data_IF_163924824704
#
_entry.id   IF_163924824704
#
_cell.length_a   1.000
_cell.length_b   1.000
_cell.length_c   1.000
_cell.angle_alpha   90.00
_cell.angle_beta   90.00
_cell.angle_gamma   90.00
#
_symmetry.space_group_name_H-M   'P 1'
#
loop_
_entity.id
_entity.type
_entity.pdbx_description
1 polymer ?
#
# COMPACT_ATOMS: atom_id res chain seq x y z
N UNK A 1 0.94 4.68 15.73
CA UNK A 1 1.39 4.35 14.08
C UNK A 1 0.86 4.97 13.18
N UNK A 2 1.43 5.41 11.85
CA UNK A 2 1.13 6.23 11.30
C UNK A 2 1.15 5.00 9.60
N UNK A 3 0.86 5.39 8.72
CA UNK A 3 0.77 5.25 7.38
C UNK A 3 0.90 6.52 6.33
N UNK A 4 1.99 6.18 5.70
CA UNK A 4 2.18 7.20 4.81
C UNK A 4 2.06 6.22 3.43
N UNK A 5 1.08 6.71 2.21
CA UNK A 5 1.15 6.66 0.74
C UNK A 5 1.63 7.45 0.08
N UNK A 6 2.92 7.03 -1.03
CA UNK A 6 3.43 7.60 -2.07
C UNK A 6 3.18 6.83 -3.60
N UNK A 7 2.52 7.70 -4.50
CA UNK A 7 2.75 7.01 -5.88
C UNK A 7 2.67 8.03 -6.79
N UNK A 8 3.08 7.66 -7.85
CA UNK A 8 3.59 8.90 -9.31
C UNK A 8 2.19 8.52 -10.06
N UNK A 9 1.79 10.22 -10.56
CA UNK A 9 0.88 10.28 -11.64
C UNK A 9 1.64 10.39 -12.60
N UNK A 10 1.32 9.72 -13.96
CA UNK A 10 2.73 10.03 -15.06
C UNK A 10 1.91 10.64 -15.52
N UNK A 11 2.18 11.72 -17.09
CA UNK A 11 1.86 12.49 -17.59
C UNK A 11 0.36 12.13 -18.61
N UNK A 12 0.46 10.93 -18.82
CA UNK A 12 -0.76 10.44 -19.26
C UNK A 12 -1.67 9.62 -18.62
N UNK A 13 -1.55 9.69 -17.35
CA UNK A 13 -2.61 8.86 -16.28
C UNK A 13 -3.48 10.01 -15.62
N UNK A 14 -4.66 9.95 -15.63
CA UNK A 14 -5.87 10.14 -15.08
C UNK A 14 -5.70 10.61 -14.14
N UNK A 15 -5.36 11.68 -12.73
CA UNK A 15 -5.19 11.76 -11.40
C UNK A 15 -6.14 11.31 -10.23
N UNK A 16 -7.69 11.47 -10.76
CA UNK A 16 -8.46 10.53 -10.06
C UNK A 16 -8.76 9.00 -10.30
N UNK A 17 -8.12 8.75 -11.42
CA UNK A 17 -8.01 7.14 -11.66
C UNK A 17 -6.79 6.38 -10.64
N UNK A 18 -5.78 7.38 -10.50
CA UNK A 18 -4.31 7.01 -9.21
C UNK A 18 -5.08 7.36 -8.12
N UNK A 19 -5.98 8.06 -7.40
CA UNK A 19 -6.91 8.53 -6.13
C UNK A 19 -7.31 7.27 -6.11
N UNK A 20 -8.41 7.23 -6.70
CA UNK A 20 -9.14 5.31 -6.99
C UNK A 20 -8.17 4.41 -6.43
N UNK A 21 -7.80 4.39 -7.32
CA UNK A 21 -6.24 2.83 -7.11
C UNK A 21 -6.18 2.49 -5.52
N UNK A 22 -5.43 3.66 -4.91
CA UNK A 22 -5.50 4.32 -3.89
C UNK A 22 -6.27 3.77 -2.74
N UNK A 23 -7.38 3.99 -3.13
CA UNK A 23 -8.67 4.06 -1.88
C UNK A 23 -9.30 3.06 -1.94
N UNK A 24 -8.76 1.78 -3.02
CA UNK A 24 -9.60 0.93 -3.23
C UNK A 24 -9.16 -0.09 -2.15
N UNK A 25 -7.58 -0.02 -2.01
CA UNK A 25 -7.40 -0.90 -1.06
C UNK A 25 -6.43 -0.32 0.42
N UNK A 26 -6.51 0.78 0.25
CA UNK A 26 -6.07 1.00 1.66
C UNK A 26 -7.41 2.42 2.59
N UNK A 27 -8.67 2.12 1.73
CA UNK A 27 -9.69 2.92 2.39
C UNK A 27 -9.52 4.45 2.27
N UNK A 28 -10.05 5.32 2.84
CA UNK A 28 -10.70 6.80 2.56
C UNK A 28 -9.64 7.52 3.39
N UNK A 29 -8.31 7.75 2.10
CA UNK A 29 -7.00 8.58 2.30
C UNK A 29 -7.21 9.45 1.70
N UNK A 30 -6.81 10.57 3.00
CA UNK A 30 -6.83 12.35 2.18
C UNK A 30 -5.58 11.90 1.26
N UNK A 31 -5.35 12.22 0.14
CA UNK A 31 -4.00 12.28 -0.97
C UNK A 31 -3.80 13.88 -1.61
N UNK A 32 -2.99 14.84 -0.84
CA UNK A 32 -2.60 15.61 -1.84
C UNK A 32 -1.76 15.59 -2.98
N UNK A 33 -1.68 16.45 -3.56
CA UNK A 33 -0.38 16.33 -5.02
C UNK A 33 0.70 17.08 -4.27
N UNK A 34 1.64 16.72 -5.00
CA UNK A 34 2.81 17.03 -4.44
C UNK A 34 3.92 17.28 -5.93
N UNK A 35 4.65 18.28 -6.56
CA UNK A 35 5.41 18.44 -7.77
C UNK A 35 4.43 19.54 -8.83
N UNK A 36 5.52 19.42 -9.36
CA UNK A 36 4.92 20.50 -10.59
C UNK A 36 5.72 19.78 -11.82
N UNK A 37 4.57 20.44 -12.82
CA UNK A 37 4.65 19.99 -14.29
C UNK A 37 4.11 18.61 -14.70
N UNK A 38 5.40 18.12 -15.21
CA UNK A 38 5.43 16.23 -15.32
C UNK A 38 5.76 15.00 -14.19
N UNK A 39 6.28 15.72 -13.03
CA UNK A 39 6.77 15.16 -12.40
C UNK A 39 5.28 15.67 -10.74
N UNK A 40 4.74 14.31 -11.20
CA UNK A 40 3.14 14.86 -9.95
C UNK A 40 3.16 12.95 -8.94
N UNK A 41 2.88 13.47 -7.39
CA UNK A 41 2.77 12.52 -6.61
C UNK A 41 1.60 12.62 -6.10
N UNK A 42 0.55 11.71 -5.99
CA UNK A 42 0.01 11.83 -4.50
C UNK A 42 0.40 10.93 -3.67
N UNK A 43 0.32 11.94 -2.17
CA UNK A 43 0.90 11.68 -0.79
C UNK A 43 -0.67 11.90 0.20
N UNK A 44 -0.60 10.63 0.76
CA UNK A 44 -1.10 10.69 1.50
C UNK A 44 -1.07 9.92 3.25
N UNK A 45 -1.43 10.57 4.19
CA UNK A 45 -1.02 9.96 5.60
C UNK A 45 -2.05 9.49 6.05
N UNK A 46 -2.34 8.40 7.20
CA UNK A 46 -3.32 8.63 7.98
C UNK A 46 -2.80 8.11 9.30
N UNK A 47 -3.86 7.46 10.37
CA UNK A 47 -2.89 6.91 11.91
C UNK A 47 -4.14 6.23 11.99
N UNK A 48 -3.88 5.22 13.02
CA UNK A 48 -4.74 4.57 14.29
C UNK A 48 -4.73 2.88 13.01
N UNK A 49 -4.97 1.93 13.79
CA UNK A 49 -5.49 0.62 13.67
C UNK A 49 -6.21 0.26 12.37
N UNK A 50 -7.04 1.29 12.35
CA UNK A 50 -8.25 1.50 11.51
C UNK A 50 -8.34 1.84 10.33
N UNK A 51 -7.25 2.44 9.90
CA UNK A 51 -6.34 2.77 8.78
C UNK A 51 -6.12 2.01 8.06
N UNK A 52 -5.87 0.34 8.35
CA UNK A 52 -5.61 -0.13 7.65
C UNK A 52 -6.29 -2.11 7.42
N UNK A 53 -7.77 -1.01 8.03
CA UNK A 53 -9.02 -2.72 8.11
C UNK A 53 -8.99 -2.97 6.70
N UNK A 54 -8.88 -1.51 5.56
CA UNK A 54 -9.33 -2.01 4.31
C UNK A 54 -8.58 -3.15 3.75
N UNK A 55 -7.41 -2.98 4.22
CA UNK A 55 -6.48 -3.69 3.60
C UNK A 55 -6.33 -4.92 4.08
N UNK A 56 -6.22 -5.38 5.38
CA UNK A 56 -6.85 -6.20 5.96
C UNK A 56 -8.02 -7.35 5.50
N UNK A 57 -9.06 -6.87 4.89
CA UNK A 57 -10.71 -7.52 4.55
C UNK A 57 -9.77 -7.71 3.55
N UNK A 58 -8.73 -6.97 2.20
CA UNK A 58 -8.77 -7.56 1.28
C UNK A 58 -7.92 -8.62 1.24
N UNK A 59 -6.94 -8.86 2.22
CA UNK A 59 -5.48 -9.63 2.25
C UNK A 59 -6.46 -11.14 2.24
N UNK A 60 -7.74 -11.15 3.22
CA UNK A 60 -8.53 -12.55 3.60
C UNK A 60 -9.24 -13.00 2.38
N UNK A 61 -9.98 -12.09 1.81
CA UNK A 61 -10.93 -12.15 0.71
C UNK A 61 -10.24 -12.91 -0.41
N UNK A 62 -8.63 -12.25 -0.60
CA UNK A 62 -8.25 -12.66 -2.01
C UNK A 62 -7.10 -14.12 -1.56
N UNK A 63 -7.40 -14.63 -0.01
CA UNK A 63 -6.38 -15.53 0.49
C UNK A 63 -4.76 -15.55 0.38
N UNK A 64 -4.12 -14.38 0.18
CA UNK A 64 -2.89 -14.11 -0.17
C UNK A 64 -2.21 -13.71 0.94
N UNK A 65 -2.68 -14.15 1.96
CA UNK A 65 -1.80 -13.88 3.74
C UNK A 65 -0.28 -14.21 3.80
N UNK A 66 -0.40 -15.22 3.20
CA UNK A 66 1.03 -16.25 3.19
C UNK A 66 2.23 -15.48 2.43
N UNK A 67 1.45 -14.98 1.05
CA UNK A 67 2.28 -14.18 0.33
C UNK A 67 2.47 -12.85 1.06
N UNK A 68 1.75 -12.22 1.21
CA UNK A 68 1.37 -10.49 2.30
C UNK A 68 2.54 -11.13 3.42
N UNK A 69 2.28 -11.67 4.39
CA UNK A 69 3.36 -11.72 5.29
C UNK A 69 4.78 -12.06 4.89
N UNK A 70 4.97 -12.92 3.93
CA UNK A 70 6.41 -12.59 3.18
C UNK A 70 7.08 -11.27 3.08
N UNK A 71 5.99 -10.52 2.26
CA UNK A 71 6.61 -9.18 1.41
C UNK A 71 6.65 -8.19 2.96
N UNK A 72 5.82 -8.44 3.83
CA UNK A 72 5.78 -7.22 5.03
C UNK A 72 7.17 -7.41 5.53
N UNK A 73 7.25 -8.30 6.21
CA UNK A 73 8.59 -9.22 6.85
C UNK A 73 9.78 -8.96 5.80
N UNK A 74 9.73 -9.05 4.98
CA UNK A 74 11.20 -8.44 3.92
C UNK A 74 11.03 -6.77 3.97
N UNK A 75 9.81 -6.49 3.95
CA UNK A 75 9.58 -4.64 4.48
C UNK A 75 10.20 -4.14 5.56
N UNK A 76 10.30 -4.86 6.23
CA UNK A 76 10.73 -4.60 8.31
C UNK A 76 12.20 -3.61 8.09
N UNK A 77 11.69 -2.19 8.12
CA UNK A 77 13.17 -1.42 8.56
C UNK A 77 12.75 -0.59 9.81
N UNK A 78 13.72 -1.50 10.42
CA UNK A 78 13.95 -0.61 12.37
C UNK A 78 11.97 -0.92 12.73
N UNK A 79 11.31 0.32 12.82
CA UNK A 79 10.02 0.84 13.49
C UNK A 79 9.35 1.09 11.89
N UNK A 80 9.27 0.98 10.84
CA UNK A 80 8.68 0.97 9.76
C UNK A 80 8.56 -0.75 9.01
N UNK A 81 7.72 -0.52 7.90
CA UNK A 81 7.50 -1.87 7.03
C UNK A 81 7.24 -0.98 6.20
N UNK A 82 7.82 -1.33 4.63
CA UNK A 82 7.86 -0.40 3.64
C UNK A 82 7.54 -1.89 2.42
N UNK A 83 6.73 -1.55 1.66
CA UNK A 83 6.17 -2.10 0.70
C UNK A 83 5.72 -1.86 -0.58
N UNK A 84 5.35 -1.99 -1.69
CA UNK A 84 5.04 -1.65 -3.00
C UNK A 84 3.87 -2.25 -3.40
N UNK A 85 3.01 -2.12 -3.81
CA UNK A 85 1.66 -2.30 -4.55
C UNK A 85 1.74 -2.06 -6.09
N UNK A 86 0.93 -3.21 -6.88
CA UNK A 86 0.86 -2.66 -7.93
C UNK A 86 -0.11 -1.42 -8.74
N UNK A 87 0.04 -0.81 -8.80
CA UNK A 87 -1.43 0.27 -9.37
C UNK A 87 -2.26 -0.21 -9.92
N UNK A 88 -2.10 -0.63 -11.30
CA UNK A 88 -3.14 -1.20 -12.54
C UNK A 88 -4.02 -2.28 -11.42
N UNK A 89 -3.46 -3.29 -10.64
CA UNK A 89 -3.71 -4.01 -9.93
C UNK A 89 -5.13 -3.44 -9.00
N UNK A 90 -4.61 -2.40 -8.23
CA UNK A 90 -5.83 -1.82 -6.80
C UNK A 90 -6.33 -1.13 -7.57
N UNK A 91 -5.90 -0.09 -9.00
CA UNK A 91 -7.28 0.48 -10.01
C UNK A 91 -8.16 -0.87 -9.93
N UNK A 92 -8.63 -1.89 -10.13
CA UNK A 92 -9.39 -2.64 -10.18
C UNK A 92 -9.75 -3.46 -8.87
N UNK A 93 -9.21 -2.90 -7.63
CA UNK A 93 -9.94 -3.13 -6.30
C UNK A 93 -9.09 -4.55 -6.01
N UNK A 94 -8.25 -4.34 -6.74
CA UNK A 94 -7.17 -6.30 -5.89
C UNK A 94 -5.60 -5.58 -5.24
N UNK A 95 -5.21 -6.52 -4.59
CA UNK A 95 -3.76 -6.54 -3.96
C UNK A 95 -2.89 -7.40 -4.97
N UNK A 96 -1.83 -6.75 -5.43
CA UNK A 96 -0.75 -7.52 -6.03
C UNK A 96 0.40 -6.94 -5.16
N UNK A 97 1.29 -7.32 -4.65
CA UNK A 97 2.68 -6.98 -3.96
C UNK A 97 3.45 -6.74 -5.55
N UNK A 98 4.15 -5.70 -5.49
CA UNK A 98 5.67 -5.55 -6.92
C UNK A 98 6.51 -5.50 -5.61
N UNK A 99 7.63 -5.65 -6.72
CA UNK A 99 9.12 -4.25 -6.58
C UNK A 99 8.81 -3.13 -6.55
N UNK A 100 9.46 -2.11 -6.12
CA UNK A 100 10.11 -0.96 -6.54
C UNK A 100 9.71 -0.54 -7.86
N UNK A 101 10.10 -1.04 -8.72
CA UNK A 101 10.64 -1.27 -10.48
C UNK A 101 10.30 -2.14 -10.93
N UNK A 102 9.58 -2.42 -12.21
CA UNK A 102 9.58 -3.26 -13.26
C UNK A 102 8.01 -3.68 -13.38
N UNK A 103 7.53 -4.07 -12.07
CA UNK A 103 6.29 -4.78 -11.77
C UNK A 103 5.12 -4.15 -11.76
N UNK A 104 5.01 -2.84 -11.96
CA UNK A 104 3.68 -2.13 -11.74
C UNK A 104 4.34 -1.12 -13.42
N UNK A 105 3.88 -1.10 -14.37
CA UNK A 105 4.54 -0.59 -15.56
C UNK A 105 4.02 1.02 -15.48
N UNK A 106 3.71 1.50 -14.93
CA UNK A 106 3.19 2.66 -14.50
C UNK A 106 3.92 3.43 -13.19
N UNK A 107 4.39 2.50 -12.20
CA UNK A 107 5.12 2.64 -10.97
C UNK A 107 4.20 2.34 -9.84
N UNK A 108 4.64 1.49 -9.39
CA UNK A 108 3.78 1.46 -7.65
C UNK A 108 3.31 2.21 -6.85
N UNK A 109 2.42 1.98 -5.88
CA UNK A 109 2.38 2.55 -4.82
C UNK A 109 3.21 2.16 -3.61
N UNK A 110 3.92 3.12 -3.11
CA UNK A 110 4.64 2.51 -2.06
C UNK A 110 3.82 3.21 -0.60
N UNK A 111 3.90 1.87 0.00
CA UNK A 111 3.14 2.53 1.37
C UNK A 111 4.33 1.87 2.44
N UNK A 112 4.23 2.58 3.53
CA UNK A 112 4.85 3.58 4.71
C UNK A 112 4.20 3.22 5.64
N UNK A 113 4.12 1.54 6.33
CA UNK A 113 3.64 2.07 8.14
C UNK A 113 4.96 2.16 9.24
N UNK A 114 4.71 2.85 9.53
CA UNK A 114 5.57 3.53 11.13
C UNK A 114 5.10 3.05 12.33
N UNK A 115 5.57 2.02 13.19
CA UNK A 115 4.76 1.30 14.09
C UNK A 115 5.86 1.40 15.18
N UNK A 116 5.30 0.74 16.42
CA UNK A 116 7.15 0.55 17.49
C UNK A 116 7.21 -1.10 17.52
N UNK A 117 5.93 -1.51 17.20
CA UNK A 117 6.18 -2.76 17.03
C UNK A 117 5.48 -3.53 15.63
N UNK A 118 6.43 -3.62 15.04
CA UNK A 118 6.39 -3.80 13.52
C UNK A 118 5.88 -5.40 13.38
N UNK A 119 6.20 -6.35 14.11
CA UNK A 119 6.24 -7.84 14.20
C UNK A 119 4.76 -8.44 14.62
N UNK A 120 4.05 -7.78 15.71
CA UNK A 120 2.73 -7.91 16.11
C UNK A 120 1.82 -7.12 15.01
N UNK A 121 2.16 -6.01 14.05
CA UNK A 121 1.44 -5.60 13.63
C UNK A 121 1.52 -6.13 12.31
N UNK A 122 2.34 -6.82 11.59
CA UNK A 122 2.34 -8.16 10.88
C UNK A 122 1.31 -9.06 11.08
N UNK A 123 1.76 -9.98 12.42
CA UNK A 123 0.95 -11.18 13.08
C UNK A 123 -0.16 -10.76 12.95
N UNK A 124 -0.87 -9.56 13.35
CA UNK A 124 -2.20 -9.01 13.16
C UNK A 124 -2.89 -8.87 11.65
N UNK A 125 -1.98 -8.50 10.74
CA UNK A 125 -1.93 -8.05 9.33
C UNK A 125 -2.65 -9.47 8.84
N UNK A 126 -1.78 -10.35 9.21
CA UNK A 126 -1.14 -11.94 8.42
C UNK A 126 -0.94 -12.83 9.34
N UNK A 127 -2.16 -13.07 9.85
CA UNK A 127 -1.63 -14.40 11.57
C UNK A 127 -1.40 -15.65 10.54
N UNK A 128 -0.50 -16.16 10.95
CA UNK A 128 -0.03 -17.78 10.15
C UNK A 128 -1.36 -18.36 10.22
N UNK A 129 -1.40 -19.12 8.69
CA UNK A 129 -2.62 -19.82 8.84
C UNK A 129 -2.08 -21.41 9.44
N UNK A 130 -3.35 -22.06 9.87
CA UNK A 130 -2.28 -23.60 10.42
C UNK A 130 -2.32 -23.96 9.42
N UNK A 131 -1.15 -25.11 9.19
CA UNK A 131 -0.85 -25.80 7.90
C UNK A 131 -2.26 -27.18 8.06
#
# INVERSE_FOLDING_TARGET
MEVTVEVEVNPTEDENKVRIAVQRVLGDINLEIVGEGKYKRLVGRTAGLESLTRFYDLLRRERILDAARTVLLRGVQGKKIVFYLNKQVAYVGHISFSQPHGESPLGPIRVEIECDEPQSLIDWLTPKTAK
#
